data_IF_007057237737
#
_entry.id   IF_007057237737
#
_cell.length_a   1.000
_cell.length_b   1.000
_cell.length_c   1.000
_cell.angle_alpha   90.00
_cell.angle_beta   90.00
_cell.angle_gamma   90.00
#
_symmetry.space_group_name_H-M   'P 1'
#
loop_
_entity.id
_entity.type
_entity.pdbx_description
1 polymer ?
#
# COMPACT_ATOMS: atom_id res chain seq x y z
N UNK A 1 17.89 -3.33 25.59
CA UNK A 1 16.32 -4.61 25.41
C UNK A 1 15.33 -3.51 24.92
N UNK A 2 14.11 -3.81 24.15
CA UNK A 2 12.97 -3.29 23.82
C UNK A 2 11.87 -3.54 24.83
N UNK A 3 11.49 -2.52 25.13
CA UNK A 3 10.57 -2.66 26.56
C UNK A 3 8.93 -3.41 25.58
N UNK A 4 8.42 -4.37 26.20
CA UNK A 4 7.24 -4.61 25.98
C UNK A 4 6.08 -3.79 25.66
N UNK A 5 6.12 -3.27 26.27
CA UNK A 5 4.93 -1.71 25.94
C UNK A 5 5.28 -1.39 24.18
N UNK A 6 6.74 -0.95 23.85
CA UNK A 6 6.92 -0.61 22.79
C UNK A 6 6.98 -1.85 21.96
N UNK A 7 7.18 -2.78 22.00
CA UNK A 7 6.84 -4.20 21.25
C UNK A 7 5.63 -4.43 20.91
N UNK A 8 4.74 -4.38 21.92
CA UNK A 8 2.97 -4.32 21.82
C UNK A 8 2.55 -3.11 20.76
N UNK A 9 3.24 -2.03 21.22
CA UNK A 9 2.74 -0.54 20.41
C UNK A 9 2.98 -0.85 18.89
N UNK A 10 4.16 -1.51 18.51
CA UNK A 10 4.63 -2.51 17.38
C UNK A 10 3.67 -3.01 16.54
N UNK A 11 3.72 -4.33 17.71
CA UNK A 11 3.01 -5.62 16.78
C UNK A 11 1.82 -5.57 16.83
N UNK A 12 0.81 -4.85 16.88
CA UNK A 12 -0.69 -4.52 16.74
C UNK A 12 -0.47 -3.98 15.34
N UNK A 13 -0.17 -2.65 15.12
CA UNK A 13 -0.17 -2.23 13.85
C UNK A 13 0.30 -2.87 12.68
N UNK A 14 0.92 -3.97 13.18
CA UNK A 14 1.88 -4.38 11.90
C UNK A 14 0.93 -5.48 11.75
N UNK A 15 0.40 -6.44 12.58
CA UNK A 15 -0.80 -7.14 12.58
C UNK A 15 -1.44 -7.04 11.84
N UNK A 16 -2.40 -5.97 12.18
CA UNK A 16 -3.39 -4.96 11.56
C UNK A 16 -2.95 -5.07 9.38
N UNK A 17 -2.13 -4.64 9.77
CA UNK A 17 -1.37 -4.35 8.23
C UNK A 17 -1.43 -5.43 7.94
N UNK A 18 -1.14 -7.08 7.95
CA UNK A 18 -1.12 -8.10 7.30
C UNK A 18 -2.15 -8.77 7.33
N UNK A 19 -3.14 -8.10 7.79
CA UNK A 19 -4.52 -8.94 7.68
C UNK A 19 -5.25 -7.71 6.60
N UNK A 20 -5.12 -6.52 6.38
CA UNK A 20 -5.45 -5.96 5.49
C UNK A 20 -4.79 -6.34 3.91
N UNK A 21 -3.34 -6.50 4.40
CA UNK A 21 -3.03 -6.72 2.64
C UNK A 21 -3.40 -8.53 2.24
N UNK A 22 -3.19 -9.00 3.38
CA UNK A 22 -4.19 -10.91 2.96
C UNK A 22 -5.64 -10.52 2.39
N UNK A 23 -6.43 -9.93 3.20
CA UNK A 23 -7.68 -10.09 2.54
C UNK A 23 -7.78 -8.77 1.37
N UNK A 24 -7.02 -8.01 0.61
CA UNK A 24 -7.24 -7.18 -0.39
C UNK A 24 -6.57 -8.36 -1.44
N UNK A 25 -5.14 -8.49 -1.16
CA UNK A 25 -4.84 -9.41 -2.28
C UNK A 25 -5.45 -10.99 -2.73
N UNK A 26 -6.05 -11.67 -1.56
CA UNK A 26 -7.17 -12.58 -1.30
C UNK A 26 -8.39 -12.08 -2.15
N UNK A 27 -8.86 -10.98 -1.65
CA UNK A 27 -10.51 -10.72 -2.45
C UNK A 27 -10.00 -10.13 -4.13
N UNK A 28 -9.06 -9.92 -4.22
CA UNK A 28 -8.43 -9.33 -5.77
C UNK A 28 -8.19 -10.76 -6.75
N UNK A 29 -7.93 -11.69 -6.21
CA UNK A 29 -7.33 -12.95 -6.72
C UNK A 29 -8.98 -13.44 -7.10
N UNK A 30 -9.75 -13.67 -5.93
CA UNK A 30 -11.05 -14.24 -5.77
C UNK A 30 -12.24 -13.78 -6.88
N UNK A 31 -11.45 -12.60 -7.04
CA UNK A 31 -12.88 -11.61 -7.95
C UNK A 31 -12.02 -11.66 -9.15
N UNK A 32 -11.01 -11.97 -9.87
CA UNK A 32 -10.51 -12.56 -10.92
C UNK A 32 -10.80 -13.74 -11.01
N UNK A 33 -10.67 -14.61 -10.18
CA UNK A 33 -11.41 -16.19 -10.89
C UNK A 33 -12.84 -16.05 -10.89
N UNK A 34 -13.65 -15.22 -10.38
CA UNK A 34 -15.35 -14.76 -10.15
C UNK A 34 -15.49 -14.49 -12.08
N UNK A 35 -14.88 -13.69 -12.30
CA UNK A 35 -15.07 -13.21 -13.61
C UNK A 35 -14.37 -13.57 -14.48
N UNK A 36 -12.92 -14.75 -14.24
CA UNK A 36 -12.31 -15.59 -15.34
C UNK A 36 -13.84 -17.27 -15.51
N UNK A 37 -14.21 -17.28 -14.61
CA UNK A 37 -15.41 -18.58 -14.56
C UNK A 37 -16.84 -17.62 -15.14
N UNK A 38 -17.17 -16.66 -15.09
CA UNK A 38 -17.95 -16.31 -16.16
C UNK A 38 -17.95 -16.12 -17.49
N UNK A 39 -16.50 -15.81 -17.41
CA UNK A 39 -16.34 -15.29 -18.80
C UNK A 39 -15.47 -16.58 -20.09
N UNK A 40 -15.26 -17.49 -19.25
CA UNK A 40 -14.83 -18.45 -19.68
C UNK A 40 -15.71 -19.43 -20.63
N UNK A 41 -15.34 -19.36 -22.11
CA UNK A 41 -16.08 -19.73 -23.04
C UNK A 41 -17.12 -19.00 -23.64
N UNK A 42 -17.01 -18.15 -23.31
CA UNK A 42 -17.71 -17.00 -23.95
C UNK A 42 -16.85 -16.34 -25.04
N UNK A 43 -16.98 -16.20 -26.75
CA UNK A 43 -16.66 -15.33 -27.35
C UNK A 43 -15.90 -13.84 -27.07
N UNK A 44 -14.36 -13.76 -27.45
CA UNK A 44 -14.55 -12.10 -27.21
C UNK A 44 -15.41 -11.36 -28.11
N UNK A 45 -15.88 -10.10 -27.53
CA UNK A 45 -16.18 -9.02 -27.88
C UNK A 45 -15.76 -8.42 -28.32
N UNK A 46 -15.60 -7.63 -29.79
CA UNK A 46 -14.57 -6.84 -30.08
C UNK A 46 -15.25 -5.42 -30.26
N UNK A 47 -16.41 -5.70 -29.91
CA UNK A 47 -16.95 -4.30 -29.42
C UNK A 47 -16.51 -2.84 -28.91
N UNK A 48 -15.22 -3.12 -28.29
CA UNK A 48 -15.00 -1.98 -27.65
C UNK A 48 -14.34 -1.41 -28.52
N UNK A 49 -14.87 0.10 -28.54
CA UNK A 49 -13.50 1.11 -29.46
C UNK A 49 -12.44 0.98 -29.02
N UNK A 50 -11.74 1.60 -29.81
CA UNK A 50 -9.98 1.64 -29.63
C UNK A 50 -10.20 2.53 -28.74
N UNK A 51 -10.50 3.72 -28.66
CA UNK A 51 -11.08 5.04 -27.40
C UNK A 51 -10.77 4.14 -26.54
N UNK A 52 -12.09 3.54 -26.30
CA UNK A 52 -12.33 3.16 -24.87
C UNK A 52 -10.82 2.04 -24.00
N UNK A 53 -10.45 1.43 -25.27
CA UNK A 53 -9.07 0.62 -24.37
C UNK A 53 -8.18 1.50 -24.39
N UNK A 54 -7.79 2.76 -25.32
CA UNK A 54 -6.65 3.81 -24.62
C UNK A 54 -6.98 4.39 -23.84
N UNK A 55 -8.36 4.92 -23.04
CA UNK A 55 -8.86 5.66 -22.22
C UNK A 55 -8.52 4.54 -20.79
N UNK A 56 -8.68 3.86 -20.75
CA UNK A 56 -8.71 2.81 -20.07
C UNK A 56 -6.87 2.15 -19.43
N UNK A 57 -6.20 1.84 -20.76
CA UNK A 57 -4.59 1.91 -20.57
C UNK A 57 -4.31 3.37 -19.96
N UNK A 58 -4.57 4.19 -20.43
CA UNK A 58 -3.69 5.42 -20.03
C UNK A 58 -4.48 5.73 -18.47
N UNK A 59 -5.60 5.33 -18.00
CA UNK A 59 -5.98 5.36 -16.45
C UNK A 59 -5.17 4.27 -15.59
N UNK A 60 -5.12 3.13 -16.60
CA UNK A 60 -4.02 2.05 -15.39
C UNK A 60 -3.03 2.51 -15.30
N UNK A 61 -2.41 3.27 -16.21
CA UNK A 61 -0.79 4.02 -16.08
C UNK A 61 -0.70 5.13 -15.25
N UNK A 62 -1.93 5.98 -15.01
CA UNK A 62 -1.63 7.47 -14.39
C UNK A 62 -1.88 6.53 -13.01
N UNK A 63 -2.60 5.22 -12.39
CA UNK A 63 -2.78 5.26 -11.35
C UNK A 63 -1.12 4.19 -10.77
N UNK A 64 -1.08 3.60 -11.85
CA UNK A 64 0.54 2.96 -11.60
C UNK A 64 1.36 4.16 -11.29
N UNK A 65 1.61 5.16 -11.93
CA UNK A 65 2.47 6.11 -11.91
C UNK A 65 2.17 7.04 -10.52
N UNK A 66 0.64 7.25 -9.74
CA UNK A 66 0.36 7.54 -8.29
C UNK A 66 0.79 6.51 -7.92
N UNK A 67 0.75 5.19 -7.29
CA UNK A 67 1.22 4.16 -6.64
C UNK A 67 2.57 4.26 -6.67
N UNK A 68 3.41 4.53 -7.43
CA UNK A 68 4.84 4.58 -7.20
C UNK A 68 5.25 5.62 -6.61
N UNK A 69 4.98 7.51 -7.04
CA UNK A 69 5.01 8.34 -6.28
C UNK A 69 4.56 8.23 -5.11
N UNK A 70 3.27 8.18 -4.77
CA UNK A 70 2.91 7.86 -3.57
C UNK A 70 3.70 6.94 -2.69
N UNK A 71 4.32 5.97 -3.37
CA UNK A 71 5.08 4.92 -2.43
C UNK A 71 6.22 5.79 -2.07
N UNK A 72 7.10 5.61 -3.09
CA UNK A 72 8.29 6.81 -2.71
C UNK A 72 8.07 8.17 -1.79
N UNK A 73 7.13 8.76 -1.53
CA UNK A 73 6.76 9.87 -0.84
C UNK A 73 6.84 9.61 0.62
N UNK A 74 5.40 8.22 0.83
CA UNK A 74 4.99 8.26 2.21
C UNK A 74 6.31 7.39 2.77
N UNK A 75 7.03 6.78 1.88
CA UNK A 75 8.30 5.41 2.69
C UNK A 75 9.75 6.22 2.93
N UNK A 76 9.59 7.76 2.61
CA UNK A 76 10.61 8.50 2.71
C UNK A 76 11.33 8.87 4.14
N UNK A 77 12.70 8.65 4.35
CA UNK A 77 13.43 8.49 5.53
C UNK A 77 13.41 9.79 6.19
N UNK A 78 12.96 11.03 5.13
CA UNK A 78 12.88 12.53 5.76
C UNK A 78 12.27 12.44 7.19
N UNK A 79 10.91 12.02 6.75
CA UNK A 79 9.73 11.75 7.85
C UNK A 79 9.69 10.81 9.13
N UNK A 80 10.81 10.14 8.80
CA UNK A 80 11.05 9.55 10.22
C UNK A 80 12.00 10.21 10.95
N UNK A 81 13.05 10.57 10.50
CA UNK A 81 13.57 11.40 11.25
C UNK A 81 13.40 13.05 11.69
N UNK A 82 12.26 12.89 10.63
CA UNK A 82 11.66 14.12 11.99
C UNK A 82 10.95 14.07 12.98
N UNK A 83 10.15 13.04 12.57
CA UNK A 83 9.10 12.25 14.39
C UNK A 83 10.43 12.00 15.23
N UNK A 84 11.55 11.32 15.08
CA UNK A 84 12.29 10.42 16.16
C UNK A 84 13.69 11.09 16.53
N UNK A 85 14.21 12.47 15.51
CA UNK A 85 15.42 13.07 15.96
C UNK A 85 14.74 14.36 16.60
N UNK A 86 15.39 14.89 17.65
CA UNK A 86 14.64 16.12 18.13
C UNK A 86 15.43 17.64 16.99
N UNK A 87 14.94 18.30 17.08
CA UNK A 87 14.94 19.52 16.37
C UNK A 87 16.13 20.36 16.65
N UNK A 88 17.59 19.80 16.53
CA UNK A 88 18.50 20.36 16.87
C UNK A 88 18.89 22.24 17.33
N UNK A 89 17.86 23.02 16.56
CA UNK A 89 18.34 24.08 16.89
C UNK A 89 17.02 25.11 17.39
N UNK A 90 15.84 24.79 18.23
CA UNK A 90 14.94 25.53 18.96
C UNK A 90 16.01 25.57 20.48
N UNK A 91 16.45 26.17 20.54
CA UNK A 91 16.73 27.24 21.93
C UNK A 91 15.73 27.62 22.89
N UNK A 92 14.52 26.97 23.08
CA UNK A 92 13.27 27.91 23.84
C UNK A 92 12.83 26.86 24.70
N UNK A 93 13.46 26.78 25.95
CA UNK A 93 13.01 26.51 27.34
C UNK A 93 11.51 26.55 27.24
N UNK A 94 10.80 25.91 26.51
CA UNK A 94 9.36 26.13 26.69
C UNK A 94 8.50 24.34 26.80
N UNK A 95 8.66 23.82 28.20
CA UNK A 95 7.80 22.67 28.39
C UNK A 95 7.24 22.19 27.20
N UNK A 96 7.40 21.35 26.42
CA UNK A 96 6.50 20.36 25.72
C UNK A 96 6.89 19.12 26.37
N UNK A 97 5.84 18.79 26.68
CA UNK A 97 5.34 17.07 27.57
C UNK A 97 6.59 16.64 26.67
N UNK A 98 7.90 16.21 27.03
CA UNK A 98 8.62 14.81 26.65
C UNK A 98 7.46 14.24 25.85
N UNK A 99 6.80 13.48 24.81
CA UNK A 99 5.98 12.26 24.80
C UNK A 99 7.28 11.17 25.24
N UNK A 100 6.62 10.32 25.71
CA UNK A 100 7.38 8.70 25.74
C UNK A 100 7.48 7.67 24.00
N UNK A 101 8.48 7.48 24.25
CA UNK A 101 8.80 6.79 23.16
C UNK A 101 8.06 6.16 22.71
N UNK A 102 7.25 5.32 23.13
CA UNK A 102 6.04 4.26 23.00
C UNK A 102 4.41 5.22 22.07
N UNK A 103 4.35 6.53 22.83
CA UNK A 103 3.49 7.31 22.29
C UNK A 103 4.02 7.73 20.76
N UNK A 104 5.42 7.95 20.42
CA UNK A 104 5.95 8.51 19.81
C UNK A 104 5.75 7.69 18.15
N UNK A 105 6.28 6.52 18.55
CA UNK A 105 6.11 5.25 17.94
C UNK A 105 4.54 4.50 17.37
N UNK A 106 3.69 4.86 18.08
CA UNK A 106 2.19 4.98 18.23
C UNK A 106 1.66 5.60 17.15
N UNK A 107 1.98 7.27 17.38
CA UNK A 107 1.57 8.47 16.33
C UNK A 107 2.86 7.58 15.17
N UNK A 108 3.60 7.96 14.86
CA UNK A 108 3.82 7.18 13.99
C UNK A 108 3.76 6.23 12.95
N UNK A 109 3.18 5.29 13.57
CA UNK A 109 2.24 3.81 12.88
C UNK A 109 0.97 4.25 12.77
N UNK A 110 0.42 5.18 13.22
CA UNK A 110 -1.07 5.10 13.02
C UNK A 110 -1.05 6.23 11.49
N UNK A 111 -0.05 6.89 11.65
CA UNK A 111 0.45 7.57 10.13
C UNK A 111 0.50 7.18 9.10
N UNK A 112 1.35 5.96 9.38
CA UNK A 112 2.03 5.16 8.20
C UNK A 112 0.46 3.90 7.82
N UNK A 113 0.02 3.86 8.97
CA UNK A 113 -1.37 2.82 8.62
C UNK A 113 -2.05 2.93 7.46
N UNK A 114 -2.60 4.74 7.60
CA UNK A 114 -3.22 5.67 6.67
C UNK A 114 -2.62 5.50 5.09
N UNK A 115 -1.38 5.56 4.84
CA UNK A 115 -0.74 5.88 3.49
C UNK A 115 -0.33 4.25 3.02
N UNK A 116 -0.88 3.50 4.28
CA UNK A 116 -1.00 1.49 3.55
C UNK A 116 -1.97 1.65 3.20
N UNK A 117 -2.99 1.90 3.83
CA UNK A 117 -4.10 1.48 2.98
C UNK A 117 -5.02 2.49 1.81
N UNK A 118 -4.10 3.77 1.69
CA UNK A 118 -4.50 4.08 0.40
C UNK A 118 -3.47 3.52 -0.76
N UNK A 119 -2.30 3.21 -0.06
CA UNK A 119 -1.34 2.46 -1.24
C UNK A 119 -2.37 1.25 -2.02
N UNK A 120 -2.69 0.42 -0.52
CA UNK A 120 -3.48 -0.57 -1.28
C UNK A 120 -4.55 -0.38 -1.98
N UNK A 121 -5.45 0.64 -1.88
CA UNK A 121 -6.72 0.63 -2.43
C UNK A 121 -6.71 1.29 -3.90
N UNK A 122 -4.94 1.84 -3.91
CA UNK A 122 -4.52 2.23 -5.33
C UNK A 122 -3.98 0.82 -6.37
N UNK A 123 -3.70 0.51 -5.74
CA UNK A 123 -3.59 -0.94 -6.28
C UNK A 123 -3.85 -2.27 -6.92
N UNK A 124 -5.61 -2.07 -5.84
CA UNK A 124 -6.39 -2.48 -6.10
C UNK A 124 -7.29 -2.23 -7.35
N UNK A 125 -7.36 -0.82 -7.38
CA UNK A 125 -8.06 -0.11 -8.07
C UNK A 125 -7.80 -0.56 -9.65
N UNK A 126 -5.97 -0.69 -9.60
CA UNK A 126 -5.47 -0.80 -10.84
C UNK A 126 -6.08 -2.52 -11.40
N UNK A 127 -6.09 -3.00 -10.81
CA UNK A 127 -6.36 -4.84 -11.01
C UNK A 127 -8.04 -4.95 -11.45
N UNK A 128 -9.00 -3.87 -10.26
CA UNK A 128 -10.51 -3.73 -10.55
C UNK A 128 -10.71 -3.35 -11.79
N UNK A 129 -9.84 -1.84 -12.93
CA UNK A 129 -10.01 -1.52 -13.81
C UNK A 129 -9.94 -2.77 -14.81
N UNK A 130 -8.74 -3.36 -14.70
CA UNK A 130 -8.96 -4.43 -15.66
C UNK A 130 -9.19 -5.48 -15.41
N UNK A 131 -10.25 -5.87 -14.61
CA UNK A 131 -11.18 -6.71 -14.34
C UNK A 131 -12.24 -6.12 -15.25
N UNK A 132 -13.04 -4.81 -15.32
CA UNK A 132 -13.65 -4.40 -16.03
C UNK A 132 -13.83 -4.58 -17.01
N UNK A 133 -12.57 -4.21 -17.86
CA UNK A 133 -12.28 -4.04 -19.05
C UNK A 133 -12.16 -5.29 -19.43
N UNK A 134 -11.80 -6.41 -19.11
CA UNK A 134 -12.32 -7.64 -19.15
C UNK A 134 -13.45 -8.40 -19.74
N UNK A 135 -14.55 -7.94 -18.37
CA UNK A 135 -15.88 -8.14 -18.76
C UNK A 135 -16.49 -7.54 -19.38
N UNK A 136 -16.18 -6.46 -20.09
CA UNK A 136 -16.90 -5.55 -20.75
C UNK A 136 -16.42 -6.45 -22.28
N UNK A 137 -14.96 -6.18 -22.24
CA UNK A 137 -14.45 -7.18 -23.73
C UNK A 137 -14.80 -8.43 -23.71
N UNK A 138 -15.19 -9.14 -22.86
CA UNK A 138 -15.07 -10.60 -22.45
C UNK A 138 -13.81 -11.01 -23.17
N UNK A 139 -12.68 -10.76 -22.95
CA UNK A 139 -11.25 -11.25 -23.17
C UNK A 139 -10.56 -10.92 -21.86
N UNK A 140 -10.25 -12.21 -21.42
CA UNK A 140 -9.35 -12.25 -20.10
C UNK A 140 -8.09 -11.86 -20.45
N UNK A 141 -7.36 -12.17 -21.88
CA UNK A 141 -5.95 -11.31 -22.57
C UNK A 141 -5.68 -9.96 -21.83
N UNK A 142 -6.84 -9.48 -21.75
CA UNK A 142 -6.90 -7.81 -21.31
C UNK A 142 -6.85 -7.32 -20.11
N UNK A 143 -7.36 -8.82 -19.10
CA UNK A 143 -7.72 -8.49 -17.88
C UNK A 143 -6.42 -8.41 -17.05
N UNK A 144 -5.22 -9.79 -17.87
CA UNK A 144 -4.01 -10.23 -16.91
C UNK A 144 -2.99 -9.08 -16.67
N UNK A 145 -2.41 -8.31 -18.14
CA UNK A 145 -1.55 -7.32 -17.52
C UNK A 145 -2.11 -6.26 -16.26
N UNK A 146 -3.55 -5.97 -15.61
CA UNK A 146 -4.04 -5.43 -14.77
C UNK A 146 -3.38 -6.10 -13.56
N UNK A 147 -4.05 -6.92 -13.47
CA UNK A 147 -4.26 -8.28 -12.23
C UNK A 147 -2.35 -8.47 -11.83
N UNK A 148 -1.66 -8.55 -12.74
CA UNK A 148 -0.34 -9.11 -12.35
C UNK A 148 0.15 -7.85 -12.09
N UNK A 149 0.19 -6.52 -12.61
CA UNK A 149 0.65 -5.42 -12.23
C UNK A 149 0.04 -5.10 -10.44
N UNK A 150 -1.41 -4.84 -10.31
CA UNK A 150 -2.11 -5.19 -9.23
C UNK A 150 -1.06 -5.63 -7.93
N UNK A 151 -0.98 -6.97 -8.28
CA UNK A 151 -0.81 -8.01 -7.43
C UNK A 151 0.58 -7.86 -7.13
N UNK A 152 1.74 -7.47 -8.31
CA UNK A 152 3.20 -7.04 -7.77
C UNK A 152 3.59 -5.42 -7.46
N UNK A 153 2.22 -4.51 -7.00
CA UNK A 153 2.39 -4.00 -6.48
C UNK A 153 2.00 -3.99 -4.96
N UNK A 154 1.26 -4.75 -4.95
CA UNK A 154 0.83 -5.23 -3.18
C UNK A 154 1.66 -6.18 -2.57
N UNK A 155 2.25 -7.28 -3.18
CA UNK A 155 3.63 -7.43 -3.17
C UNK A 155 4.76 -6.88 -2.62
N UNK A 156 4.94 -5.61 -3.36
CA UNK A 156 5.97 -4.65 -2.95
C UNK A 156 5.57 -3.88 -1.72
N UNK A 157 3.95 -3.98 -1.69
CA UNK A 157 3.58 -2.90 -0.65
C UNK A 157 3.74 -3.32 0.79
N UNK A 158 4.43 -5.15 0.77
CA UNK A 158 4.01 -5.84 2.39
C UNK A 158 4.60 -5.38 3.10
N UNK A 159 3.95 -5.75 4.62
CA UNK A 159 4.20 -4.87 5.60
C UNK A 159 5.66 -5.70 6.24
N UNK A 160 6.91 -4.83 6.26
CA UNK A 160 8.27 -5.68 6.88
C UNK A 160 8.06 -5.16 8.11
N UNK A 161 8.06 -5.76 9.23
CA UNK A 161 7.91 -5.47 10.62
C UNK A 161 10.01 -5.24 11.14
N UNK A 162 10.68 -6.02 10.19
CA UNK A 162 12.40 -5.92 10.77
C UNK A 162 13.16 -5.36 9.89
N UNK A 163 12.24 -4.64 8.85
CA UNK A 163 12.68 -2.99 8.62
C UNK A 163 12.23 -1.78 9.50
N UNK A 164 11.36 -1.81 10.12
CA UNK A 164 11.23 -0.70 10.79
C UNK A 164 11.75 -0.64 12.03
N UNK A 165 11.89 -2.31 12.99
CA UNK A 165 12.93 -2.58 14.11
C UNK A 165 14.64 -1.94 13.79
N UNK A 166 14.52 -2.59 12.62
CA UNK A 166 15.89 -2.04 12.71
C UNK A 166 16.59 -0.45 12.00
N UNK A 167 15.60 0.42 11.83
CA UNK A 167 15.59 1.64 11.76
C UNK A 167 15.72 2.37 12.97
N UNK A 168 14.29 1.54 13.76
CA UNK A 168 14.50 2.02 15.37
C UNK A 168 15.89 2.26 16.42
N UNK A 169 16.34 0.78 15.61
CA UNK A 169 17.93 0.48 16.55
C UNK A 169 18.80 1.18 15.64
N UNK A 170 19.04 1.94 14.08
CA UNK A 170 19.50 2.23 13.92
C UNK A 170 19.42 4.12 14.23
N UNK A 171 18.57 4.43 15.02
CA UNK A 171 18.49 5.99 15.78
C UNK A 171 18.74 6.12 16.74
N UNK A 172 19.49 4.45 17.29
CA UNK A 172 20.18 4.84 18.63
C UNK A 172 18.75 4.80 19.94
N UNK A 173 17.74 5.15 19.55
CA UNK A 173 16.72 4.79 20.28
C UNK A 173 16.43 3.50 21.22
N UNK A 174 17.28 2.35 20.60
CA UNK A 174 17.53 1.13 21.17
C UNK A 174 18.86 0.63 20.89
#
# INVERSE_FOLDING_TARGET
MISDEIKEAIDTPFKIKKYLWIGLTVGLILYFLAVYFITAGKSPNDNLSDTTQYVFAAAGFILFLIAVIFRKFSFSESRFKQVFLPATNTSSPIDKPQLDSASKVKMYLSRQQVFYIISLAINDSIGILGIAIGFISRDLSKTLPYIVVALLLNIWVYPKKERFLNKLRSLGQF
#
